data_IF_534175391190
#
_entry.id   IF_534175391190
#
_cell.length_a   1.000
_cell.length_b   1.000
_cell.length_c   1.000
_cell.angle_alpha   90.00
_cell.angle_beta   90.00
_cell.angle_gamma   90.00
#
_symmetry.space_group_name_H-M   'P 1'
#
loop_
_entity.id
_entity.type
_entity.pdbx_description
1 polymer ?
#
# COMPACT_ATOMS: atom_id res chain seq x y z
N UNK A 1 -34.68 -33.25 43.18
CA UNK A 1 -34.85 -33.29 41.49
C UNK A 1 -35.83 -31.66 41.60
N UNK A 2 -35.49 -31.34 40.33
CA UNK A 2 -36.35 -30.16 39.47
C UNK A 2 -35.72 -28.86 39.53
N UNK A 3 -35.15 -28.51 38.25
CA UNK A 3 -34.98 -27.28 37.28
C UNK A 3 -35.77 -26.27 38.01
N UNK A 4 -34.88 -25.47 38.61
CA UNK A 4 -35.33 -23.82 38.75
C UNK A 4 -34.59 -22.93 37.47
N UNK A 5 -34.96 -22.72 36.30
CA UNK A 5 -34.55 -21.63 35.66
C UNK A 5 -33.98 -20.68 36.16
N UNK A 6 -32.38 -20.62 35.63
CA UNK A 6 -31.84 -19.11 36.09
C UNK A 6 -31.76 -18.48 34.75
N UNK A 7 -31.86 -16.78 34.81
CA UNK A 7 -31.88 -16.11 33.86
C UNK A 7 -31.06 -15.45 33.11
N UNK A 8 -30.68 -15.16 31.74
CA UNK A 8 -29.33 -14.57 31.13
C UNK A 8 -29.34 -13.02 31.78
N UNK A 9 -28.73 -12.74 32.32
CA UNK A 9 -28.58 -11.51 33.28
C UNK A 9 -27.13 -11.55 33.73
N UNK A 10 -26.48 -12.23 33.53
CA UNK A 10 -25.24 -12.23 34.86
C UNK A 10 -23.86 -12.08 34.36
N UNK A 11 -24.00 -11.92 32.55
CA UNK A 11 -22.70 -11.80 32.37
C UNK A 11 -22.05 -10.49 31.96
N UNK A 12 -23.41 -9.29 32.14
CA UNK A 12 -22.69 -7.91 32.48
C UNK A 12 -22.36 -7.26 33.06
N UNK A 13 -21.64 -8.38 34.48
CA UNK A 13 -20.56 -7.56 35.60
C UNK A 13 -19.18 -7.63 35.85
N UNK A 14 -18.53 -8.67 34.63
CA UNK A 14 -16.96 -9.01 34.79
C UNK A 14 -16.45 -8.02 33.51
N UNK A 15 -17.05 -7.16 32.85
CA UNK A 15 -16.12 -6.11 32.02
C UNK A 15 -15.63 -5.03 32.71
N UNK A 16 -16.02 -4.68 34.02
CA UNK A 16 -15.57 -3.85 34.52
C UNK A 16 -14.16 -3.62 35.24
N UNK A 17 -13.03 -4.92 35.01
CA UNK A 17 -12.04 -4.83 34.91
C UNK A 17 -10.78 -5.48 34.24
N UNK A 18 -10.58 -4.86 32.61
CA UNK A 18 -9.80 -5.53 31.63
C UNK A 18 -8.82 -3.82 31.75
N UNK A 19 -8.01 -4.41 31.79
CA UNK A 19 -6.51 -3.12 31.58
C UNK A 19 -7.15 -2.49 29.94
N UNK A 20 -7.02 -1.86 29.33
CA UNK A 20 -7.49 -1.25 28.11
C UNK A 20 -6.27 -1.03 27.32
N UNK A 21 -5.60 -2.44 27.06
CA UNK A 21 -4.68 -3.04 25.54
C UNK A 21 -5.91 -4.41 24.82
N UNK A 22 -6.88 -3.97 23.84
CA UNK A 22 -6.98 -4.40 22.67
C UNK A 22 -5.78 -5.15 22.37
N UNK A 23 -5.94 -6.92 22.78
CA UNK A 23 -5.03 -7.89 22.48
C UNK A 23 -5.30 -7.94 21.42
N UNK A 24 -3.78 -7.36 20.88
CA UNK A 24 -3.48 -7.89 19.26
C UNK A 24 -3.45 -9.02 18.63
N UNK A 25 -3.49 -10.13 19.89
CA UNK A 25 -3.84 -11.53 19.31
C UNK A 25 -5.29 -12.15 19.07
N UNK A 26 -6.31 -10.78 19.93
CA UNK A 26 -7.58 -11.25 19.16
C UNK A 26 -7.97 -10.53 17.43
N UNK A 27 -7.44 -9.65 17.20
CA UNK A 27 -7.28 -8.73 15.61
C UNK A 27 -6.74 -9.52 14.40
N UNK A 28 -5.99 -10.52 14.92
CA UNK A 28 -5.09 -11.66 14.39
C UNK A 28 -5.89 -12.65 13.60
N UNK A 29 -6.99 -13.10 14.23
CA UNK A 29 -8.12 -14.03 13.20
C UNK A 29 -9.26 -13.69 13.51
N UNK A 30 -9.21 -12.00 12.98
CA UNK A 30 -10.33 -12.20 11.74
C UNK A 30 -10.27 -12.02 10.26
N UNK A 31 -10.00 -13.46 9.93
CA UNK A 31 -10.65 -14.01 8.60
C UNK A 31 -11.71 -13.83 8.28
N UNK A 32 -12.02 -13.26 7.02
CA UNK A 32 -13.81 -12.93 6.96
C UNK A 32 -13.52 -13.29 5.37
N UNK A 33 -14.53 -14.17 5.23
CA UNK A 33 -14.66 -14.63 4.10
C UNK A 33 -16.04 -14.08 3.47
N UNK A 34 -16.48 -13.14 2.14
CA UNK A 34 -17.24 -13.28 1.36
C UNK A 34 -17.75 -13.98 0.10
N UNK A 35 -18.30 -15.00 -0.51
CA UNK A 35 -18.61 -15.28 -1.00
C UNK A 35 -19.92 -14.89 -2.33
N UNK A 36 -19.66 -14.52 -3.02
CA UNK A 36 -19.69 -14.00 -4.57
C UNK A 36 -19.99 -14.83 -5.87
N UNK A 37 -21.19 -14.35 -5.96
CA UNK A 37 -21.51 -15.44 -7.37
C UNK A 37 -22.76 -15.02 -8.19
N UNK A 38 -22.73 -14.54 -9.73
CA UNK A 38 -23.42 -14.65 -10.23
C UNK A 38 -22.92 -14.31 -11.17
N UNK A 39 -23.00 -15.68 -12.89
CA UNK A 39 -22.36 -16.03 -13.95
C UNK A 39 -21.10 -15.66 -14.20
N UNK A 40 -20.72 -15.40 -15.38
CA UNK A 40 -19.36 -14.75 -16.26
C UNK A 40 -18.35 -14.04 -15.42
N UNK A 41 -17.16 -15.04 -14.99
CA UNK A 41 -16.29 -13.94 -14.11
C UNK A 41 -15.34 -13.27 -14.61
N UNK A 42 -15.54 -11.72 -14.56
CA UNK A 42 -14.97 -10.79 -15.42
C UNK A 42 -14.00 -9.99 -14.27
N UNK A 43 -12.65 -9.58 -14.29
CA UNK A 43 -11.81 -8.75 -13.38
C UNK A 43 -13.05 -7.27 -13.11
N UNK A 44 -13.69 -7.29 -13.57
CA UNK A 44 -14.47 -5.55 -13.41
C UNK A 44 -15.34 -6.34 -12.36
N UNK A 45 -16.16 -7.51 -12.13
CA UNK A 45 -17.16 -8.01 -11.31
C UNK A 45 -16.50 -8.18 -9.99
N UNK A 46 -15.31 -9.05 -10.10
CA UNK A 46 -14.22 -9.04 -8.63
C UNK A 46 -13.95 -7.86 -8.22
N UNK A 47 -13.44 -6.56 -8.91
CA UNK A 47 -13.37 -5.22 -8.21
C UNK A 47 -14.76 -4.71 -7.46
N UNK A 48 -15.74 -4.75 -8.03
CA UNK A 48 -16.85 -4.81 -7.72
C UNK A 48 -17.35 -5.19 -6.25
N UNK A 49 -17.01 -6.67 -6.12
CA UNK A 49 -17.24 -7.25 -4.93
C UNK A 49 -15.74 -7.26 -3.68
N UNK A 50 -14.63 -6.73 -3.87
CA UNK A 50 -13.70 -6.17 -3.21
C UNK A 50 -14.27 -4.53 -2.65
N UNK A 51 -14.81 -3.81 -3.83
CA UNK A 51 -15.90 -2.72 -2.93
C UNK A 51 -16.16 -2.78 -2.03
N UNK A 52 -17.39 -3.63 -2.44
CA UNK A 52 -18.32 -4.46 -1.67
C UNK A 52 -17.86 -4.66 -0.07
N UNK A 53 -16.96 -5.65 0.14
CA UNK A 53 -16.30 -6.51 1.07
C UNK A 53 -15.67 -5.08 1.76
N UNK A 54 -15.00 -3.74 1.27
CA UNK A 54 -14.14 -3.16 2.01
C UNK A 54 -15.08 -2.39 2.82
N UNK A 55 -16.47 -1.82 1.96
CA UNK A 55 -16.86 -0.90 2.77
C UNK A 55 -18.07 -1.22 3.37
N UNK A 56 -18.15 -3.06 3.76
CA UNK A 56 -19.05 -3.78 4.80
C UNK A 56 -18.68 -3.61 6.05
N UNK A 57 -19.67 -3.07 6.73
CA UNK A 57 -19.85 -2.92 8.45
C UNK A 57 -19.28 -3.94 8.95
N UNK A 58 -19.47 -5.21 8.06
CA UNK A 58 -18.87 -5.98 9.00
C UNK A 58 -17.15 -5.97 9.27
N UNK A 59 -16.63 -5.30 8.21
CA UNK A 59 -15.38 -5.55 7.66
C UNK A 59 -14.77 -4.07 8.33
N UNK A 60 -15.34 -3.10 8.85
CA UNK A 60 -14.84 -2.09 9.23
C UNK A 60 -14.47 -2.00 10.40
N UNK A 61 -13.46 -1.50 11.42
CA UNK A 61 -13.25 -1.22 12.43
C UNK A 61 -13.67 0.33 12.72
N UNK A 62 -13.82 1.02 13.89
CA UNK A 62 -13.20 2.01 14.15
C UNK A 62 -12.12 2.25 15.10
N UNK A 63 -11.35 3.34 14.92
CA UNK A 63 -10.18 3.78 15.64
C UNK A 63 -10.19 4.91 16.80
N UNK A 64 -9.54 4.80 17.80
CA UNK A 64 -9.79 5.99 19.02
C UNK A 64 -9.92 6.95 18.39
N UNK A 65 -10.09 7.81 17.36
CA UNK A 65 -10.43 8.87 17.22
C UNK A 65 -11.65 8.84 16.05
N UNK A 66 -12.57 7.78 16.26
CA UNK A 66 -13.84 7.27 15.62
C UNK A 66 -13.69 7.25 14.18
N UNK A 67 -12.61 7.15 13.87
CA UNK A 67 -12.16 6.86 12.21
C UNK A 67 -12.60 5.34 11.66
N UNK A 68 -13.01 5.16 10.47
CA UNK A 68 -13.26 3.89 10.47
C UNK A 68 -12.07 3.06 9.41
N UNK A 69 -11.70 2.01 9.89
CA UNK A 69 -10.20 1.63 9.45
C UNK A 69 -11.14 0.27 8.59
N UNK A 70 -10.59 0.42 7.27
CA UNK A 70 -10.85 -0.87 6.25
C UNK A 70 -9.56 -2.03 6.48
N UNK A 71 -10.07 -2.91 5.87
CA UNK A 71 -9.24 -3.78 5.43
C UNK A 71 -8.20 -4.01 4.24
N UNK A 72 -6.72 -3.80 5.10
CA UNK A 72 -5.77 -3.36 3.86
C UNK A 72 -4.99 -4.70 3.01
N UNK A 73 -5.19 -6.22 3.42
CA UNK A 73 -5.21 -7.31 2.77
C UNK A 73 -6.60 -8.11 2.23
N UNK A 74 -6.32 -8.38 0.92
CA UNK A 74 -7.70 -9.03 0.42
C UNK A 74 -6.89 -9.85 -0.37
N UNK A 75 -7.62 -11.21 -0.38
CA UNK A 75 -7.03 -12.76 -1.16
C UNK A 75 -8.64 -13.10 -1.81
N UNK A 76 -8.38 -13.10 -3.06
CA UNK A 76 -9.54 -13.00 -4.27
C UNK A 76 -9.24 -14.61 -4.46
N UNK A 77 -10.04 -15.91 -3.71
CA UNK A 77 -10.16 -16.93 -4.05
C UNK A 77 -10.79 -16.96 -5.27
N UNK A 78 -10.66 -17.51 -6.40
CA UNK A 78 -11.04 -18.09 -7.64
C UNK A 78 -10.73 -20.04 -8.02
N UNK A 79 -11.41 -20.23 -8.93
CA UNK A 79 -11.74 -21.81 -9.22
C UNK A 79 -10.13 -21.40 -10.29
N UNK A 80 -9.40 -22.65 -10.32
CA UNK A 80 -8.60 -22.73 -11.12
C UNK A 80 -8.74 -22.59 -12.63
N UNK A 81 -9.49 -23.16 -13.65
CA UNK A 81 -10.09 -22.87 -14.20
C UNK A 81 -10.38 -21.50 -15.02
N UNK A 82 -11.29 -20.52 -14.09
CA UNK A 82 -11.60 -19.69 -14.11
C UNK A 82 -10.20 -18.37 -14.26
N UNK A 83 -9.43 -19.02 -13.44
CA UNK A 83 -8.04 -18.43 -13.05
C UNK A 83 -7.56 -18.59 -14.42
N UNK A 84 -6.96 -19.16 -14.43
CA UNK A 84 -6.20 -19.80 -16.02
C UNK A 84 -7.13 -18.90 -16.97
N UNK A 85 -8.23 -19.14 -17.28
CA UNK A 85 -8.67 -18.99 -18.70
C UNK A 85 -9.22 -17.40 -18.43
N UNK A 86 -9.08 -16.74 -17.47
CA UNK A 86 -9.37 -15.16 -17.82
C UNK A 86 -8.18 -14.44 -16.83
N UNK A 87 -7.42 -14.98 -15.72
CA UNK A 87 -6.92 -14.15 -14.87
C UNK A 87 -5.40 -13.99 -14.56
N UNK A 88 -4.85 -15.21 -15.14
CA UNK A 88 -3.17 -15.58 -14.96
C UNK A 88 -2.55 -14.87 -16.10
N UNK A 89 -2.98 -14.05 -17.19
CA UNK A 89 -2.02 -13.18 -18.10
C UNK A 89 -1.81 -12.44 -17.49
N UNK A 90 -2.79 -11.97 -16.71
CA UNK A 90 -2.95 -10.38 -16.54
C UNK A 90 -2.68 -10.60 -14.99
N UNK A 91 -2.85 -11.08 -14.18
CA UNK A 91 -2.92 -11.45 -12.67
C UNK A 91 -2.05 -10.07 -11.86
N UNK A 92 -0.77 -9.97 -12.47
CA UNK A 92 -0.39 -8.82 -11.60
C UNK A 92 -0.73 -7.30 -12.24
N UNK A 93 -1.08 -7.12 -12.95
CA UNK A 93 -1.50 -6.13 -13.78
C UNK A 93 -2.84 -6.01 -13.20
N UNK A 94 -3.67 -6.78 -13.05
CA UNK A 94 -5.24 -6.33 -12.52
C UNK A 94 -5.11 -6.57 -10.83
N UNK A 95 -3.78 -6.67 -10.38
CA UNK A 95 -4.16 -6.90 -8.82
C UNK A 95 -3.42 -5.43 -8.62
N UNK A 96 -2.81 -4.77 -9.13
CA UNK A 96 -1.88 -3.21 -9.22
C UNK A 96 -3.04 -2.48 -9.45
N UNK A 97 -4.12 -2.40 -10.65
CA UNK A 97 -5.08 -2.12 -10.97
C UNK A 97 -6.32 -2.11 -9.78
N UNK A 98 -6.71 -2.97 -9.18
CA UNK A 98 -7.42 -3.14 -8.40
C UNK A 98 -6.67 -2.04 -6.93
N UNK A 99 -5.55 -2.41 -6.75
CA UNK A 99 -4.90 -1.43 -5.81
C UNK A 99 -5.12 0.08 -5.70
N UNK A 100 -4.84 0.60 -6.53
CA UNK A 100 -5.18 1.71 -7.09
C UNK A 100 -6.71 2.07 -6.98
N UNK A 101 -7.55 1.41 -7.71
CA UNK A 101 -8.93 1.84 -7.58
C UNK A 101 -9.68 1.67 -6.62
N UNK A 102 -9.29 0.57 -5.33
CA UNK A 102 -10.36 0.91 -4.08
C UNK A 102 -9.43 1.99 -3.36
N UNK A 103 -7.80 2.40 -3.53
CA UNK A 103 -7.37 3.78 -3.10
C UNK A 103 -8.23 5.19 -3.19
N UNK A 104 -8.57 5.32 -4.74
CA UNK A 104 -9.04 6.05 -5.19
C UNK A 104 -11.07 5.74 -4.69
N UNK A 105 -11.34 4.58 -4.54
CA UNK A 105 -12.85 4.62 -4.21
C UNK A 105 -13.12 5.05 -2.84
N UNK A 106 -12.17 4.89 -2.02
CA UNK A 106 -11.76 5.46 -0.78
C UNK A 106 -11.76 6.84 -0.14
N UNK A 107 -10.38 7.57 -1.28
CA UNK A 107 -10.30 9.27 -1.39
C UNK A 107 -11.51 10.17 -2.05
N UNK A 108 -12.29 8.74 -2.90
CA UNK A 108 -13.38 9.29 -3.42
C UNK A 108 -14.58 9.86 -2.49
N UNK A 109 -14.82 8.84 -1.72
CA UNK A 109 -15.70 8.90 -0.19
C UNK A 109 -15.06 9.76 0.86
N UNK A 110 -14.14 9.43 1.00
CA UNK A 110 -13.65 10.46 2.00
C UNK A 110 -13.80 12.31 1.57
N UNK A 111 -13.47 12.45 0.48
CA UNK A 111 -14.05 13.53 -0.34
C UNK A 111 -15.31 14.32 -0.25
N UNK A 112 -15.88 12.96 -0.68
CA UNK A 112 -17.27 13.64 -0.36
C UNK A 112 -18.24 14.03 0.79
N UNK A 113 -17.64 13.27 1.89
CA UNK A 113 -17.88 13.49 3.20
C UNK A 113 -17.07 14.71 4.10
N UNK A 114 -16.62 15.32 2.98
CA UNK A 114 -15.61 16.44 3.30
C UNK A 114 -14.44 16.09 4.61
N UNK A 115 -14.26 14.57 5.10
CA UNK A 115 -13.76 14.35 6.20
C UNK A 115 -12.91 13.35 6.28
N UNK A 116 -11.57 12.85 6.24
CA UNK A 116 -10.93 11.17 6.70
C UNK A 116 -11.83 10.29 7.61
N UNK A 117 -12.87 9.99 7.06
CA UNK A 117 -13.61 9.20 8.08
C UNK A 117 -13.14 7.60 8.23
N UNK A 118 -12.96 7.71 6.26
CA UNK A 118 -12.42 6.10 6.18
C UNK A 118 -10.94 6.12 6.28
N UNK A 119 -9.91 4.95 6.29
CA UNK A 119 -8.69 4.67 6.11
C UNK A 119 -8.33 3.37 6.18
N UNK A 120 -7.53 3.11 5.68
CA UNK A 120 -6.75 1.28 5.14
C UNK A 120 -6.12 1.58 6.70
N UNK A 121 -6.13 0.24 7.34
CA UNK A 121 -5.14 -0.13 8.24
C UNK A 121 -3.95 0.00 7.73
N UNK A 122 -3.17 -0.25 6.59
CA UNK A 122 -1.39 -0.20 6.66
C UNK A 122 -1.98 -0.41 4.71
N UNK A 123 -1.13 -0.29 3.90
CA UNK A 123 -0.78 -0.46 2.67
C UNK A 123 -1.37 -1.83 2.18
N UNK A 124 -2.36 -1.16 1.12
CA UNK A 124 -3.19 -2.03 0.31
C UNK A 124 -2.83 -3.62 -0.32
N UNK A 125 -2.85 -4.49 -0.32
CA UNK A 125 -2.42 -5.53 -0.56
C UNK A 125 -3.79 -6.78 -0.98
N UNK A 126 -3.29 -7.21 -2.38
CA UNK A 126 -4.64 -7.72 -3.32
C UNK A 126 -3.63 -8.84 -3.82
N UNK A 127 -4.00 -10.16 -3.18
CA UNK A 127 -3.16 -11.76 -3.82
C UNK A 127 -4.83 -12.31 -4.30
N UNK A 128 -4.40 -13.06 -5.19
CA UNK A 128 -5.13 -13.97 -6.10
C UNK A 128 -4.84 -15.21 -5.86
N UNK A 129 -5.36 -16.07 -5.26
CA UNK A 129 -5.43 -17.85 -4.55
C UNK A 129 -6.15 -18.08 -5.73
N UNK A 130 -5.44 -19.85 -6.04
CA UNK A 130 -6.63 -20.76 -6.52
C UNK A 130 -6.85 -21.48 -5.56
N UNK A 131 -8.12 -22.32 -5.86
CA UNK A 131 -8.94 -23.19 -5.16
C UNK A 131 -10.03 -24.08 -5.73
N UNK A 132 -9.84 -25.39 -5.66
CA UNK A 132 -10.32 -26.57 -6.39
C UNK A 132 -11.96 -26.68 -5.51
N UNK A 133 -12.33 -26.15 -4.48
CA UNK A 133 -13.17 -26.06 -3.56
C UNK A 133 -14.34 -24.91 -4.35
N UNK A 134 -13.97 -24.44 -4.95
CA UNK A 134 -15.04 -22.82 -5.82
C UNK A 134 -15.73 -23.23 -6.71
N UNK A 135 -16.61 -22.67 -7.04
CA UNK A 135 -17.52 -23.52 -8.42
C UNK A 135 -16.89 -21.92 -9.85
N UNK A 136 -17.02 -22.33 -10.34
CA UNK A 136 -16.49 -21.85 -11.90
C UNK A 136 -16.74 -20.31 -12.00
N UNK A 137 -18.23 -19.51 -11.29
CA UNK A 137 -18.94 -18.80 -11.23
C UNK A 137 -19.24 -17.96 -9.78
N UNK A 138 -17.96 -18.43 -8.97
CA UNK A 138 -17.99 -17.93 -7.47
C UNK A 138 -16.91 -17.40 -7.73
N UNK A 139 -16.31 -16.30 -6.59
CA UNK A 139 -15.23 -15.81 -6.21
C UNK A 139 -15.34 -16.04 -4.18
N UNK A 140 -14.22 -16.34 -3.58
CA UNK A 140 -14.11 -16.23 -2.26
C UNK A 140 -13.01 -14.96 -1.80
N UNK A 141 -13.57 -14.09 -1.47
CA UNK A 141 -13.19 -12.39 -0.70
C UNK A 141 -12.44 -12.66 0.64
N UNK A 142 -11.56 -13.03 0.99
CA UNK A 142 -10.87 -12.71 2.15
C UNK A 142 -10.36 -11.65 2.43
N UNK A 143 -10.92 -10.76 3.46
CA UNK A 143 -10.32 -9.57 4.29
C UNK A 143 -9.95 -9.81 5.12
N UNK A 144 -8.61 -9.54 5.36
CA UNK A 144 -8.03 -9.08 6.59
C UNK A 144 -7.34 -7.72 7.05
N UNK A 145 -7.48 -7.21 8.31
CA UNK A 145 -6.57 -6.19 8.35
C UNK A 145 -5.39 -6.77 8.97
N UNK A 146 -4.16 -6.09 8.55
CA UNK A 146 -3.09 -6.25 8.87
C UNK A 146 -2.64 -4.86 9.62
N UNK A 147 -2.46 -4.65 10.43
CA UNK A 147 -1.70 -3.25 11.41
C UNK A 147 -0.05 -3.36 11.22
N UNK A 148 -0.05 -2.30 10.69
CA UNK A 148 1.64 -1.70 10.87
C UNK A 148 2.12 -1.88 11.33
N UNK A 149 2.27 -3.00 12.26
CA UNK A 149 3.02 -3.41 13.49
C UNK A 149 2.87 -4.59 13.68
N UNK A 150 3.22 -5.71 12.77
CA UNK A 150 4.33 -7.06 12.89
C UNK A 150 5.05 -7.29 11.58
N UNK A 151 5.86 -6.26 11.70
CA UNK A 151 7.35 -6.94 11.12
C UNK A 151 7.82 -7.84 11.88
N UNK A 152 7.61 -9.24 11.41
CA UNK A 152 7.87 -10.38 12.15
C UNK A 152 8.83 -9.97 12.91
N UNK A 153 9.56 -10.38 14.01
CA UNK A 153 10.74 -10.58 14.72
C UNK A 153 11.63 -11.18 13.88
N UNK A 154 12.63 -11.14 12.94
CA UNK A 154 13.10 -11.52 12.27
C UNK A 154 14.10 -12.87 13.31
N UNK A 155 13.59 -13.97 12.78
CA UNK A 155 14.36 -14.77 13.54
C UNK A 155 15.74 -14.91 14.36
N UNK A 156 16.59 -14.93 14.95
CA UNK A 156 17.36 -14.56 15.63
C UNK A 156 18.64 -15.00 14.67
N UNK A 157 19.55 -13.35 14.73
CA UNK A 157 20.73 -13.94 13.91
C UNK A 157 21.57 -13.82 14.29
N UNK A 158 22.13 -14.74 13.87
CA UNK A 158 23.79 -15.58 14.05
C UNK A 158 24.56 -14.39 14.34
N UNK A 159 26.03 -15.04 15.13
CA UNK A 159 26.35 -13.49 15.69
C UNK A 159 27.36 -12.76 14.22
N UNK A 160 27.19 -11.64 14.94
CA UNK A 160 27.79 -10.72 13.80
C UNK A 160 29.44 -10.71 13.65
N UNK A 161 29.25 -11.29 12.19
CA UNK A 161 30.44 -11.06 11.34
C UNK A 161 30.92 -9.60 10.58
N UNK A 162 31.68 -8.68 11.54
CA UNK A 162 31.33 -7.10 11.38
C UNK A 162 31.05 -7.33 9.90
N UNK A 163 29.66 -6.52 9.40
CA UNK A 163 30.45 -5.68 7.79
C UNK A 163 31.36 -4.48 8.07
N UNK A 164 31.87 -4.74 6.67
CA UNK A 164 32.41 -2.94 6.42
C UNK A 164 31.49 -2.24 6.28
N UNK A 165 31.13 -0.80 6.84
CA UNK A 165 30.57 0.65 6.85
C UNK A 165 29.85 0.27 5.11
N UNK A 166 28.99 -0.24 5.05
CA UNK A 166 28.18 0.11 3.76
C UNK A 166 27.43 1.25 3.95
N UNK A 167 27.94 2.19 3.74
CA UNK A 167 27.29 3.74 3.58
C UNK A 167 26.03 3.76 2.93
N UNK A 168 25.21 3.61 3.44
CA UNK A 168 23.44 3.84 2.92
C UNK A 168 22.98 4.83 2.64
N UNK A 169 22.94 5.18 1.22
CA UNK A 169 21.88 6.09 0.45
C UNK A 169 21.00 6.94 1.73
N UNK A 170 20.61 8.15 0.76
CA UNK A 170 19.31 7.99 1.24
C UNK A 170 18.68 9.73 0.65
N UNK A 171 17.40 9.89 0.31
CA UNK A 171 16.69 10.75 -0.56
C UNK A 171 16.00 11.72 1.18
N UNK A 172 16.40 12.95 0.78
CA UNK A 172 15.94 13.88 1.59
C UNK A 172 14.91 14.74 1.29
N UNK A 173 13.70 15.23 1.51
CA UNK A 173 12.35 16.19 0.68
C UNK A 173 12.91 17.91 0.83
N UNK A 174 12.31 18.21 -0.36
CA UNK A 174 12.91 19.59 -0.11
C UNK A 174 11.29 20.47 -0.34
N UNK A 175 10.97 21.38 0.03
CA UNK A 175 11.63 22.03 1.52
C UNK A 175 11.03 20.69 2.86
N UNK A 176 12.16 20.74 3.16
CA UNK A 176 11.38 19.85 4.47
C UNK A 176 12.61 18.99 5.00
N UNK A 177 12.21 18.37 6.42
CA UNK A 177 12.82 17.75 7.05
C UNK A 177 13.05 16.39 7.31
N UNK A 178 12.00 15.64 6.32
CA UNK A 178 11.80 13.96 5.96
C UNK A 178 12.86 13.67 5.30
N UNK A 179 13.30 12.46 5.63
CA UNK A 179 14.58 11.85 4.99
C UNK A 179 14.50 10.25 5.02
N UNK A 180 14.21 9.62 4.23
CA UNK A 180 14.16 8.47 3.86
C UNK A 180 15.66 7.52 3.44
N UNK A 181 15.82 6.33 4.26
CA UNK A 181 16.84 5.21 3.82
C UNK A 181 16.76 4.77 2.45
N UNK A 182 17.82 4.36 1.56
CA UNK A 182 17.86 3.41 0.72
C UNK A 182 18.47 2.01 1.13
N UNK A 183 18.05 1.48 1.58
CA UNK A 183 18.33 0.21 2.15
C UNK A 183 18.15 -0.91 1.52
N UNK A 184 17.09 -1.07 0.20
CA UNK A 184 16.41 -2.19 -0.48
C UNK A 184 17.28 -1.78 -2.11
N UNK A 185 17.26 -2.86 -2.35
CA UNK A 185 17.58 -3.09 -3.54
C UNK A 185 17.07 -2.51 -5.14
N UNK A 186 15.69 -2.66 -4.66
CA UNK A 186 14.77 -1.34 -5.31
C UNK A 186 13.77 -0.68 -3.79
N UNK A 187 13.63 0.78 -4.56
CA UNK A 187 13.01 1.61 -3.57
C UNK A 187 11.88 2.09 -4.68
N UNK A 188 10.44 1.79 -4.46
CA UNK A 188 9.82 2.23 -5.21
C UNK A 188 9.08 4.00 -4.12
N UNK A 189 8.85 4.70 -5.20
CA UNK A 189 8.22 6.33 -4.24
C UNK A 189 7.08 6.70 -5.48
N UNK A 190 6.67 7.17 -4.61
CA UNK A 190 4.80 7.54 -5.05
C UNK A 190 4.01 7.74 -4.12
N UNK A 191 2.70 8.21 -4.62
CA UNK A 191 1.96 8.73 -3.61
C UNK A 191 0.88 7.70 -3.54
N UNK A 192 0.68 6.48 -3.89
CA UNK A 192 0.34 4.65 -3.19
C UNK A 192 1.26 4.67 -1.64
N UNK A 193 0.15 3.85 -1.13
CA UNK A 193 0.90 3.23 0.59
C UNK A 193 1.68 2.26 -0.04
N UNK A 194 1.80 1.77 -1.18
CA UNK A 194 1.85 0.33 -1.39
C UNK A 194 3.90 0.95 -1.58
N UNK A 195 4.15 1.82 -1.98
CA UNK A 195 5.42 2.31 -2.45
C UNK A 195 6.16 2.64 -0.81
N UNK A 196 7.45 2.31 -1.52
CA UNK A 196 8.87 2.62 0.04
C UNK A 196 8.74 3.48 0.45
N UNK A 197 8.46 4.54 -0.41
CA UNK A 197 8.82 5.81 0.24
C UNK A 197 7.20 6.59 -0.45
N UNK A 198 6.39 6.35 0.27
CA UNK A 198 4.69 7.20 0.32
C UNK A 198 4.82 8.01 0.42
N UNK A 199 4.74 9.04 -0.19
CA UNK A 199 4.31 10.41 -0.46
C UNK A 199 3.00 10.96 -0.11
N UNK A 200 3.10 10.86 1.24
CA UNK A 200 1.28 11.40 1.86
C UNK A 200 1.95 12.42 2.36
N UNK A 201 1.75 13.97 0.82
CA UNK A 201 1.92 14.91 1.28
C UNK A 201 0.51 15.85 1.20
N UNK A 202 0.06 16.29 1.80
CA UNK A 202 -1.58 17.42 1.39
C UNK A 202 -1.20 17.86 0.07
N UNK A 203 0.09 17.99 0.01
CA UNK A 203 0.22 19.06 -1.58
C UNK A 203 -0.23 18.40 -2.86
N UNK A 204 0.60 16.94 -2.44
CA UNK A 204 0.60 15.75 -3.58
C UNK A 204 -0.60 15.54 -3.55
N UNK A 205 -1.28 15.05 -3.03
CA UNK A 205 -2.97 14.67 -2.31
C UNK A 205 -4.10 15.43 -3.67
N UNK A 206 -3.44 16.81 -3.22
CA UNK A 206 -4.35 17.81 -3.83
C UNK A 206 -4.03 17.76 -5.52
N UNK A 207 -3.01 18.25 -5.97
CA UNK A 207 -2.65 18.50 -7.21
C UNK A 207 -2.90 17.17 -7.92
N UNK A 208 -1.98 15.75 -7.44
CA UNK A 208 -2.16 14.32 -8.29
C UNK A 208 -0.93 14.96 -9.26
N UNK A 209 0.12 15.31 -9.12
CA UNK A 209 0.92 15.68 -9.98
C UNK A 209 1.63 14.37 -10.01
N UNK A 210 2.02 13.80 -9.28
CA UNK A 210 2.58 12.77 -8.29
C UNK A 210 1.77 11.31 -8.97
N UNK A 211 2.71 10.41 -9.86
CA UNK A 211 1.93 8.93 -9.53
C UNK A 211 1.73 8.08 -8.50
N UNK A 212 0.71 7.16 -8.13
CA UNK A 212 0.46 6.24 -7.51
C UNK A 212 1.79 5.49 -7.44
N UNK A 213 2.41 4.77 -8.17
CA UNK A 213 4.05 4.36 -8.63
C UNK A 213 4.68 5.66 -9.49
N UNK A 214 5.37 6.74 -9.15
CA UNK A 214 5.61 7.64 -9.61
C UNK A 214 7.46 7.16 -10.20
N UNK A 215 8.14 6.80 -9.36
CA UNK A 215 9.96 6.63 -10.03
C UNK A 215 10.54 5.18 -8.72
N UNK A 216 11.28 4.88 -9.39
CA UNK A 216 11.69 3.71 -8.58
C UNK A 216 13.44 3.58 -8.64
N UNK A 217 13.99 3.94 -7.60
CA UNK A 217 15.88 3.30 -7.85
C UNK A 217 16.43 1.84 -7.61
N UNK A 218 17.30 2.01 -8.29
CA UNK A 218 17.46 0.47 -8.44
C UNK A 218 19.00 0.59 -7.67
N UNK A 219 19.72 -0.24 -7.03
CA UNK A 219 20.74 -0.18 -6.27
C UNK A 219 21.39 -1.65 -7.25
N UNK A 220 22.51 -1.08 -7.80
CA UNK A 220 22.90 -2.07 -8.77
C UNK A 220 24.61 -1.63 -8.80
N UNK A 221 24.82 -2.76 -9.46
CA UNK A 221 26.47 -2.51 -9.37
C UNK A 221 27.13 -1.51 -7.95
N UNK A 222 26.81 -1.62 -6.97
CA UNK A 222 27.21 -0.15 -5.88
C UNK A 222 26.71 1.30 -6.27
N UNK A 223 25.92 1.43 -7.54
CA UNK A 223 25.38 2.47 -8.03
C UNK A 223 23.80 2.36 -7.51
N UNK A 224 23.31 3.73 -7.44
CA UNK A 224 21.68 3.87 -7.52
C UNK A 224 21.62 4.35 -9.21
N UNK A 225 20.14 4.00 -9.07
CA UNK A 225 19.93 4.14 -10.42
C UNK A 225 18.63 4.48 -10.31
N UNK A 226 18.42 5.83 -10.68
CA UNK A 226 16.63 6.30 -10.92
C UNK A 226 16.01 6.09 -12.16
N UNK A 227 14.43 5.55 -12.26
CA UNK A 227 14.10 5.36 -13.35
C UNK A 227 12.45 6.15 -13.29
N UNK A 228 11.92 6.66 -14.60
CA UNK A 228 10.73 7.24 -14.46
C UNK A 228 9.59 5.95 -14.25
N UNK A 229 8.93 6.30 -13.64
CA UNK A 229 7.44 4.96 -13.78
C UNK A 229 7.78 3.92 -12.60
N UNK A 230 6.97 2.66 -12.76
CA UNK A 230 6.30 1.66 -12.24
C UNK A 230 7.99 0.62 -12.79
N UNK A 231 7.88 -0.28 -12.03
CA UNK A 231 9.03 -1.01 -12.47
C UNK A 231 8.23 -2.42 -13.67
N UNK A 232 7.27 -2.27 -13.94
CA UNK A 232 5.95 -2.95 -14.70
C UNK A 232 6.39 -2.50 -16.07
N UNK A 233 7.35 -1.02 -16.39
CA UNK A 233 7.48 -0.32 -17.13
C UNK A 233 5.90 0.90 -17.90
N UNK A 234 5.24 1.04 -16.72
CA UNK A 234 4.07 1.69 -17.04
C UNK A 234 5.12 3.21 -16.45
N UNK A 235 5.29 3.96 -17.47
CA UNK A 235 5.92 5.62 -17.11
C UNK A 235 5.24 6.36 -16.23
N UNK A 236 5.42 7.26 -15.69
CA UNK A 236 4.85 7.99 -14.54
C UNK A 236 3.91 9.30 -15.71
N UNK A 237 3.20 9.97 -15.27
CA UNK A 237 2.20 10.42 -16.06
C UNK A 237 2.80 11.73 -16.30
N UNK A 238 3.75 12.70 -15.51
CA UNK A 238 4.17 13.86 -15.28
C UNK A 238 6.09 14.15 -15.50
N UNK A 239 6.24 12.51 -15.41
CA UNK A 239 7.84 12.68 -15.71
C UNK A 239 8.67 12.83 -14.24
N UNK A 240 9.44 12.09 -14.43
CA UNK A 240 10.55 12.45 -12.94
C UNK A 240 11.68 13.08 -14.19
N UNK A 241 12.29 13.81 -13.30
CA UNK A 241 13.20 14.61 -13.47
C UNK A 241 14.97 14.73 -12.46
N UNK A 242 16.13 14.53 -13.22
CA UNK A 242 17.98 14.87 -12.37
C UNK A 242 18.14 16.03 -12.82
N UNK A 243 18.61 17.27 -11.87
CA UNK A 243 19.31 18.15 -12.18
C UNK A 243 18.63 18.89 -13.61
N UNK A 244 17.01 19.28 -13.60
CA UNK A 244 16.10 19.73 -14.53
C UNK A 244 15.98 18.74 -15.82
N UNK A 245 16.83 17.73 -15.56
CA UNK A 245 16.87 16.92 -17.13
C UNK A 245 15.55 15.25 -16.64
N UNK A 246 15.17 15.53 -18.04
CA UNK A 246 14.44 13.90 -17.85
C UNK A 246 15.07 12.74 -17.81
N UNK A 247 14.71 12.26 -17.05
CA UNK A 247 15.45 10.42 -16.77
C UNK A 247 15.04 9.69 -17.77
N UNK A 248 15.80 9.13 -18.49
CA UNK A 248 15.94 7.91 -19.39
C UNK A 248 14.90 6.82 -19.37
N UNK A 249 14.79 6.68 -20.35
CA UNK A 249 14.21 5.19 -20.26
C UNK A 249 15.12 4.23 -19.48
N UNK A 250 16.54 4.00 -19.91
CA UNK A 250 17.38 3.23 -19.46
C UNK A 250 17.86 3.44 -17.98
N UNK A 251 17.60 4.65 -17.02
CA UNK A 251 17.68 5.17 -16.02
C UNK A 251 18.46 6.22 -15.76
N UNK A 252 18.92 6.59 -14.45
CA UNK A 252 19.85 7.73 -14.76
C UNK A 252 20.92 7.41 -13.60
N UNK A 253 22.13 7.10 -13.35
CA UNK A 253 22.67 7.30 -12.40
C UNK A 253 22.91 8.15 -11.66
N UNK A 254 22.22 7.85 -10.40
CA UNK A 254 22.41 9.08 -8.93
C UNK A 254 23.98 9.34 -8.42
N UNK A 255 24.15 10.46 -8.24
CA UNK A 255 25.53 10.84 -7.63
C UNK A 255 24.96 11.84 -6.45
N UNK A 256 25.96 11.94 -5.09
CA UNK A 256 25.34 12.68 -4.06
C UNK A 256 25.38 14.57 -4.50
N UNK A 257 24.37 15.14 -4.13
CA UNK A 257 24.18 16.36 -4.71
C UNK A 257 23.22 16.36 -5.83
N UNK A 258 22.52 15.43 -6.08
CA UNK A 258 21.64 15.19 -7.52
C UNK A 258 19.95 15.66 -6.57
N UNK A 259 19.63 16.34 -7.62
CA UNK A 259 18.24 17.05 -7.17
C UNK A 259 17.33 16.32 -8.22
N UNK A 260 16.76 15.64 -7.71
CA UNK A 260 15.20 14.41 -8.43
C UNK A 260 14.03 15.40 -8.12
N UNK A 261 13.29 15.62 -9.12
CA UNK A 261 12.48 16.22 -9.19
C UNK A 261 11.42 15.31 -9.72
N UNK A 262 10.11 15.06 -8.81
CA UNK A 262 8.68 14.00 -9.16
C UNK A 262 7.65 14.89 -9.76
N UNK A 263 7.20 14.23 -10.94
CA UNK A 263 6.44 15.63 -11.36
C UNK A 263 6.64 17.07 -12.31
N UNK A 264 6.77 17.41 -13.37
CA UNK A 264 6.52 19.00 -13.87
C UNK A 264 5.33 19.13 -14.45
N UNK A 265 5.05 20.63 -14.46
CA UNK A 265 3.61 21.08 -15.12
C UNK A 265 4.30 21.53 -16.90
N UNK A 266 5.48 21.89 -16.81
CA UNK A 266 6.11 21.85 -18.08
C UNK A 266 7.59 20.90 -17.53
N UNK A 267 7.31 20.08 -18.92
CA UNK A 267 8.66 19.19 -19.10
C UNK A 267 9.82 19.84 -19.58
N UNK A 268 9.51 21.25 -20.05
CA UNK A 268 10.60 21.89 -20.66
C UNK A 268 11.49 22.90 -19.54
N UNK A 269 10.60 23.10 -18.51
CA UNK A 269 11.08 24.33 -17.40
C UNK A 269 10.46 23.60 -15.97
N UNK A 270 11.15 21.90 -15.73
CA UNK A 270 10.84 21.42 -14.69
C UNK A 270 11.27 22.17 -13.26
N UNK A 271 10.13 23.20 -12.74
CA UNK A 271 9.96 23.79 -11.41
C UNK A 271 10.08 23.18 -10.58
N UNK A 272 11.21 23.16 -9.29
CA UNK A 272 10.94 22.86 -7.95
C UNK A 272 9.80 23.07 -6.98
N UNK A 273 9.69 24.30 -7.25
CA UNK A 273 8.94 25.62 -6.52
C UNK A 273 7.40 25.33 -6.70
N UNK A 274 7.26 24.32 -8.12
CA UNK A 274 5.66 24.35 -7.96
C UNK A 274 4.77 23.38 -7.34
N UNK A 275 3.36 24.24 -7.08
CA UNK A 275 2.57 23.26 -5.53
C UNK A 275 2.41 22.13 -6.57
N UNK A 276 2.82 20.96 -5.69
CA UNK A 276 2.20 19.40 -6.21
C UNK A 276 3.39 18.81 -6.85
N UNK A 277 4.45 19.45 -6.81
CA UNK A 277 5.49 18.56 -7.47
C UNK A 277 6.59 18.37 -6.30
N UNK A 278 7.29 17.30 -6.06
CA UNK A 278 8.14 17.25 -5.03
C UNK A 278 9.38 17.18 -5.78
N UNK A 279 10.13 17.76 -4.25
CA UNK A 279 11.56 17.84 -5.40
C UNK A 279 12.54 16.56 -3.86
N UNK A 280 12.97 16.03 -4.51
CA UNK A 280 13.58 15.22 -3.24
C UNK A 280 15.74 15.47 -3.90
N UNK A 281 16.24 15.59 -3.00
CA UNK A 281 18.18 15.49 -2.84
C UNK A 281 18.64 14.03 -2.29
N UNK A 282 19.23 14.02 -3.26
CA UNK A 282 20.24 12.54 -3.10
C UNK A 282 21.30 12.71 -2.13
N UNK A 283 21.69 11.79 -1.33
CA UNK A 283 22.95 11.72 -0.91
C UNK A 283 23.42 10.22 -0.47
N UNK A 284 24.60 10.42 -1.28
CA UNK A 284 25.19 8.63 -1.04
C UNK A 284 25.73 7.99 0.22
N UNK A 285 26.01 9.13 0.97
CA UNK A 285 26.27 8.70 2.01
C UNK A 285 25.39 9.69 3.55
N UNK A 286 24.29 8.90 4.14
CA UNK A 286 23.60 9.02 5.26
C UNK A 286 24.35 9.72 6.23
N UNK A 287 24.69 10.82 6.31
CA UNK A 287 25.13 11.23 7.68
C UNK A 287 24.43 11.20 8.70
N UNK A 288 24.32 10.79 10.06
CA UNK A 288 23.06 11.37 11.52
C UNK A 288 23.88 12.55 11.70
#
# INVERSE_FOLDING_TARGET
MEDKKRKPLDVLKDLKNLPGHIDARLQSQIRRSLSFGQGPMRPADVFRYLQQAMLAPENTLEDAQYRKVVPNRYVVELNEQTYQAHFQPISSVVCTQWQDKLEQVLETKNSRLGRDEYHFAGPVQIEIERVTDLAENEVRIQCQIIAPSDAVPASTPPPPSSPAPTTVACLELLPGEQQWQLAQDITLIGRNSACDIHLDLPFVKQKRLVSGQHAYIRHQEGRYHLYDGAPDGTPSSNGTFVNDRRVSPQGQVLQTGDVIILAAVDPNNPRPDTVGVVTLFFHADCRR
#
